data_IF_697529098367
#
_entry.id   IF_697529098367
#
_cell.length_a   1.000
_cell.length_b   1.000
_cell.length_c   1.000
_cell.angle_alpha   90.00
_cell.angle_beta   90.00
_cell.angle_gamma   90.00
#
_symmetry.space_group_name_H-M   'P 1'
#
loop_
_entity.id
_entity.type
_entity.pdbx_description
1 polymer ?
#
# COMPACT_ATOMS: atom_id res chain seq x y z
N UNK A 1 21.69 27.59 0.79
CA UNK A 1 21.30 27.30 0.33
C UNK A 1 20.41 26.72 0.14
N UNK A 2 20.52 26.70 -0.36
CA UNK A 2 19.70 26.57 -0.29
C UNK A 2 19.31 25.90 -1.09
N UNK A 3 19.30 25.27 -1.02
CA UNK A 3 18.48 25.44 -1.64
C UNK A 3 17.95 24.75 -2.26
N UNK A 4 17.89 24.09 -1.61
CA UNK A 4 17.64 23.52 -1.87
C UNK A 4 16.72 23.08 -2.17
N UNK A 5 16.17 23.00 -2.39
CA UNK A 5 14.72 23.16 -2.21
C UNK A 5 14.15 22.85 -3.73
N UNK A 6 14.80 22.50 -4.42
CA UNK A 6 14.62 22.09 -5.84
C UNK A 6 13.69 21.43 -6.23
N UNK A 7 13.31 20.48 -5.52
CA UNK A 7 12.05 19.91 -5.56
C UNK A 7 10.68 20.32 -5.50
N UNK A 8 10.58 21.17 -4.80
CA UNK A 8 9.83 21.63 -4.38
C UNK A 8 8.89 22.44 -5.63
N UNK A 9 10.12 22.88 -6.95
CA UNK A 9 9.57 23.33 -7.69
C UNK A 9 8.69 22.63 -9.03
N UNK A 10 9.53 21.16 -8.59
CA UNK A 10 9.19 20.21 -9.91
C UNK A 10 7.62 19.74 -9.13
N UNK A 11 6.90 19.76 -10.92
CA UNK A 11 5.74 18.88 -10.54
C UNK A 11 5.64 17.94 -10.96
N UNK A 12 5.11 17.14 -10.55
CA UNK A 12 5.28 15.18 -11.16
C UNK A 12 4.65 15.05 -12.68
N UNK A 13 5.34 14.76 -13.33
CA UNK A 13 4.83 14.71 -14.95
C UNK A 13 3.59 13.63 -14.95
N UNK A 14 2.80 13.61 -15.77
CA UNK A 14 1.43 12.71 -16.25
C UNK A 14 1.69 11.47 -15.81
N UNK A 15 3.36 11.31 -16.41
CA UNK A 15 3.37 9.45 -16.48
C UNK A 15 3.44 9.16 -15.43
N UNK A 16 3.83 10.20 -14.15
CA UNK A 16 4.85 9.74 -12.60
C UNK A 16 2.90 9.62 -12.05
N UNK A 17 2.40 10.45 -12.26
CA UNK A 17 1.07 11.04 -11.72
C UNK A 17 0.25 9.19 -12.06
N UNK A 18 0.11 8.98 -13.22
CA UNK A 18 -0.52 7.58 -13.43
C UNK A 18 0.52 6.24 -12.88
N UNK A 19 2.15 6.12 -12.43
CA UNK A 19 2.02 5.80 -12.15
C UNK A 19 1.80 5.29 -10.22
N UNK A 20 1.71 6.73 -10.05
CA UNK A 20 1.33 6.57 -8.11
C UNK A 20 -0.16 6.25 -8.49
N UNK A 21 -1.20 6.49 -9.41
CA UNK A 21 -2.49 6.13 -9.35
C UNK A 21 -2.59 4.42 -9.19
N UNK A 22 -1.39 3.82 -10.04
CA UNK A 22 -1.80 2.33 -10.48
C UNK A 22 -1.32 1.77 -9.37
N UNK A 23 -0.66 2.34 -8.64
CA UNK A 23 0.04 1.73 -7.03
C UNK A 23 -0.53 1.76 -5.85
N UNK A 24 -1.18 2.94 -6.05
CA UNK A 24 -1.70 3.39 -4.87
C UNK A 24 -2.74 2.42 -3.82
N UNK A 25 -3.51 1.44 -4.91
CA UNK A 25 -4.39 0.13 -4.40
C UNK A 25 -3.25 -0.42 -3.36
N UNK A 26 -2.14 -0.86 -4.08
CA UNK A 26 -1.17 -2.00 -3.11
C UNK A 26 -0.68 -0.68 -1.65
N UNK A 27 -0.68 0.40 -1.81
CA UNK A 27 0.17 1.25 -1.05
C UNK A 27 -1.00 1.39 -0.03
N UNK A 28 -2.23 1.60 0.10
CA UNK A 28 -3.59 1.72 0.57
C UNK A 28 -3.28 0.54 1.49
N UNK A 29 -3.49 -1.50 0.55
CA UNK A 29 -3.87 -2.28 1.18
C UNK A 29 -2.60 -2.40 2.42
N UNK A 30 -1.26 -1.94 2.08
CA UNK A 30 -0.09 -2.15 2.86
C UNK A 30 -0.12 -1.41 4.47
N UNK A 31 -0.72 0.15 4.27
CA UNK A 31 -1.56 0.66 5.41
C UNK A 31 -2.48 0.01 5.63
N UNK A 32 -3.44 -0.41 5.74
CA UNK A 32 -4.39 -1.46 5.76
C UNK A 32 -3.82 -2.44 6.74
N UNK A 33 -2.71 -3.14 6.47
CA UNK A 33 -2.42 -4.39 6.96
C UNK A 33 -1.38 -3.96 8.24
N UNK A 34 -0.65 -2.61 8.08
CA UNK A 34 -0.03 -2.12 9.09
C UNK A 34 -0.95 -1.61 10.20
N UNK A 35 -2.20 -1.84 10.14
CA UNK A 35 -3.03 -0.75 10.80
C UNK A 35 -3.02 -1.92 11.90
N UNK A 36 -3.52 -2.86 11.20
CA UNK A 36 -4.19 -4.37 11.88
C UNK A 36 -2.84 -5.10 12.09
N UNK A 37 -1.52 -4.84 11.86
CA UNK A 37 -0.79 -5.35 12.60
C UNK A 37 -0.48 -4.57 14.02
N UNK A 38 -0.66 -3.12 14.18
CA UNK A 38 -0.21 -2.32 15.33
C UNK A 38 -1.45 -2.54 16.20
N UNK A 39 -2.40 -2.50 15.44
CA UNK A 39 -4.11 -2.95 16.50
C UNK A 39 -3.64 -4.52 17.64
N UNK A 40 -3.08 -5.61 16.37
CA UNK A 40 -2.75 -6.76 16.55
C UNK A 40 -1.70 -6.52 18.61
N UNK A 41 -0.55 -5.64 18.27
CA UNK A 41 0.68 -5.39 19.25
C UNK A 41 -0.33 -5.15 19.89
N UNK A 42 -1.11 -3.92 19.96
CA UNK A 42 -1.87 -3.20 21.40
C UNK A 42 -2.53 -4.24 21.46
N UNK A 43 -3.37 -4.79 20.91
CA UNK A 43 -4.25 -5.72 21.79
C UNK A 43 -3.48 -6.77 23.08
N UNK A 44 -2.22 -7.22 22.44
CA UNK A 44 -1.29 -8.18 23.49
C UNK A 44 -1.49 -7.59 24.34
N UNK A 45 -1.08 -6.24 24.77
CA UNK A 45 -0.90 -5.79 26.17
C UNK A 45 -2.42 -5.14 26.70
N UNK A 46 -3.35 -5.48 26.04
CA UNK A 46 -4.96 -5.22 26.77
C UNK A 46 -5.76 -6.25 26.67
N UNK A 47 -5.17 -7.50 27.01
CA UNK A 47 -6.00 -8.79 27.37
C UNK A 47 -5.97 -9.80 26.09
N UNK A 48 -4.78 -9.63 25.12
CA UNK A 48 -5.00 -10.27 23.89
C UNK A 48 -5.65 -10.24 23.23
N UNK A 49 -5.28 -10.42 21.77
CA UNK A 49 -5.87 -10.58 20.89
C UNK A 49 -7.37 -10.96 20.45
N UNK A 50 -8.06 -10.60 19.85
CA UNK A 50 -9.45 -11.01 19.93
C UNK A 50 -9.49 -11.68 18.78
N UNK A 51 -10.73 -12.54 18.23
CA UNK A 51 -10.83 -13.69 17.13
C UNK A 51 -10.80 -12.69 15.55
N UNK A 52 -11.63 -11.13 15.86
CA UNK A 52 -12.20 -10.37 15.11
C UNK A 52 -10.37 -9.74 14.49
N UNK A 53 -9.51 -9.25 15.84
CA UNK A 53 -8.80 -8.86 15.51
C UNK A 53 -7.97 -9.93 14.19
N UNK A 54 -7.64 -11.08 14.89
CA UNK A 54 -7.08 -12.11 13.64
C UNK A 54 -7.84 -12.26 12.32
N UNK A 55 -8.85 -11.91 12.70
CA UNK A 55 -9.98 -12.26 11.16
C UNK A 55 -9.11 -10.82 10.24
N UNK A 56 -9.41 -9.57 11.10
CA UNK A 56 -9.25 -8.33 10.55
C UNK A 56 -7.56 -8.69 9.85
N UNK A 57 -6.15 -9.28 10.70
CA UNK A 57 -5.36 -9.09 10.11
C UNK A 57 -5.41 -10.35 8.89
N UNK A 58 -5.71 -11.29 8.76
CA UNK A 58 -5.96 -12.18 7.50
C UNK A 58 -6.26 -11.75 6.39
N UNK A 59 -7.51 -10.79 6.79
CA UNK A 59 -8.00 -10.08 5.68
C UNK A 59 -7.17 -9.22 4.50
N UNK A 60 -6.69 -8.38 5.80
CA UNK A 60 -5.80 -7.57 5.50
C UNK A 60 -4.38 -7.83 4.56
N UNK A 61 -3.64 -8.42 4.74
CA UNK A 61 -2.49 -9.63 4.51
C UNK A 61 -3.31 -10.11 2.91
N UNK A 62 -4.42 -10.93 3.14
CA UNK A 62 -5.37 -11.28 1.49
C UNK A 62 -5.11 -9.80 0.30
N UNK A 63 -5.50 -8.60 0.90
CA UNK A 63 -5.69 -7.58 -0.01
C UNK A 63 -4.72 -7.37 -0.36
N UNK A 64 -3.68 -7.43 0.78
CA UNK A 64 -1.77 -6.66 -0.28
C UNK A 64 -1.87 -7.89 -1.58
N UNK A 65 -1.51 -8.91 -0.98
CA UNK A 65 -1.56 -9.84 -1.88
C UNK A 65 -2.32 -10.01 -3.52
N UNK A 66 -3.86 -9.64 -3.12
CA UNK A 66 -4.51 -9.11 -4.13
C UNK A 66 -4.12 -8.15 -5.24
N UNK A 67 -4.00 -7.08 -4.59
CA UNK A 67 -3.25 -5.72 -4.79
C UNK A 67 -1.98 -6.29 -5.26
N UNK A 68 -0.53 -6.44 -5.01
CA UNK A 68 0.33 -6.75 -6.07
C UNK A 68 0.68 -7.61 -6.97
N UNK A 69 -0.47 -8.84 -7.15
CA UNK A 69 -0.90 -9.76 -7.95
C UNK A 69 -1.83 -8.55 -9.18
N UNK A 70 -2.38 -8.00 -9.01
CA UNK A 70 -3.47 -7.12 -10.04
C UNK A 70 -2.18 -6.18 -10.53
N UNK A 71 -1.51 -5.48 -9.50
CA UNK A 71 -0.56 -4.49 -10.37
C UNK A 71 0.70 -5.42 -10.71
N UNK A 72 0.90 -6.44 -10.86
CA UNK A 72 1.78 -7.13 -11.33
C UNK A 72 1.59 -7.38 -12.92
N UNK A 73 0.06 -7.80 -12.65
CA UNK A 73 -0.81 -8.74 -13.81
C UNK A 73 -1.17 -7.33 -15.10
N UNK A 74 -1.63 -6.02 -14.44
CA UNK A 74 -1.99 -4.70 -15.17
C UNK A 74 0.24 -4.36 -15.88
N UNK A 75 0.55 -4.33 -14.91
CA UNK A 75 1.80 -4.27 -15.55
C UNK A 75 2.01 -5.03 -16.46
N UNK A 76 1.77 -6.09 -16.73
CA UNK A 76 2.80 -7.18 -17.94
C UNK A 76 1.53 -7.37 -18.74
N UNK A 77 0.22 -6.91 -18.93
CA UNK A 77 -0.73 -6.39 -19.35
C UNK A 77 -0.58 -4.90 -21.03
N UNK A 78 0.03 -4.14 -19.62
CA UNK A 78 0.48 -3.10 -20.42
C UNK A 78 2.09 -3.18 -21.33
N UNK A 79 2.48 -4.15 -20.39
CA UNK A 79 4.37 -3.98 -21.44
C UNK A 79 3.71 -4.96 -22.80
N UNK A 80 3.06 -6.07 -22.97
CA UNK A 80 2.14 -6.80 -23.64
C UNK A 80 1.61 -5.87 -24.81
N UNK A 81 0.71 -4.88 -24.81
CA UNK A 81 0.56 -3.61 -25.41
C UNK A 81 1.20 -3.15 -26.11
N UNK A 82 2.45 -2.73 -25.88
CA UNK A 82 2.89 -1.80 -26.22
C UNK A 82 3.70 -2.88 -27.12
#
# INVERSE_FOLDING_TARGET
MRHRLVPIDTEPTAAALTAIDREWPLIAAELDLLDAEISLIYAEDHGGPSPLDWRRLRRATARVTRAAADLATGTTAVRHVA
#
